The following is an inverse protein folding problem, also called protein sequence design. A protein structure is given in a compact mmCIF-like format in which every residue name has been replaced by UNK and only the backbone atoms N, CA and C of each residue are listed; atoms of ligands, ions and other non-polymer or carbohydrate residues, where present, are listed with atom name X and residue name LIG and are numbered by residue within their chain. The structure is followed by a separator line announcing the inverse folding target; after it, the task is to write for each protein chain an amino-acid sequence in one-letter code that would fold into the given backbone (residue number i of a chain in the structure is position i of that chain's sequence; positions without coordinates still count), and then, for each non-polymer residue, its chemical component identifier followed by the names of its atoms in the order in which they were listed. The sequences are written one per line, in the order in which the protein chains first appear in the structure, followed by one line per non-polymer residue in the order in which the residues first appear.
data_IF_449833764794
#
_entry.id   IF_449833764794
#
_cell.length_a   1.000
_cell.length_b   1.000
_cell.length_c   1.000
_cell.angle_alpha   90.00
_cell.angle_beta   90.00
_cell.angle_gamma   90.00
#
_symmetry.space_group_name_H-M   'P 1'
#
loop_
_entity.id
_entity.type
_entity.pdbx_description
1 polymer ?
#
# COMPACT_ATOMS: atom_id res chain seq x y z
N UNK A 1 34.03 -4.32 49.17
CA UNK A 1 33.04 -3.52 48.84
C UNK A 1 33.94 -2.48 47.42
N UNK A 2 32.84 -3.31 45.81
CA UNK A 2 33.33 -2.75 44.61
C UNK A 2 31.51 -3.06 44.52
N UNK A 3 30.90 -2.08 44.00
CA UNK A 3 29.97 -1.44 42.75
C UNK A 3 30.25 -1.89 41.23
N UNK A 4 30.20 -2.77 40.95
CA UNK A 4 30.39 -3.08 39.56
C UNK A 4 28.71 -3.02 38.57
N UNK A 5 28.39 -2.02 38.34
CA UNK A 5 27.01 -1.18 37.44
C UNK A 5 26.89 -1.86 36.33
N UNK A 6 25.44 -2.11 36.01
CA UNK A 6 24.86 -2.65 35.36
C UNK A 6 24.75 -2.28 33.91
N UNK A 7 25.30 -2.15 33.17
CA UNK A 7 25.35 -2.39 31.43
C UNK A 7 24.27 -3.19 30.58
N UNK A 8 23.02 -3.33 30.99
CA UNK A 8 21.87 -3.28 29.99
C UNK A 8 22.31 -2.88 28.87
N UNK A 9 22.84 -4.20 27.40
CA UNK A 9 22.98 -3.54 26.51
C UNK A 9 21.37 -3.81 25.49
N UNK A 10 20.56 -2.54 25.46
CA UNK A 10 19.50 -2.25 25.17
C UNK A 10 19.95 -2.33 23.77
N UNK A 11 19.60 -3.76 23.15
CA UNK A 11 19.95 -3.85 21.84
C UNK A 11 18.34 -3.37 21.32
N UNK A 12 18.73 -1.90 20.64
CA UNK A 12 18.07 -0.79 19.58
C UNK A 12 17.77 -1.80 18.77
N UNK A 13 16.56 -2.01 18.77
CA UNK A 13 15.28 -2.32 17.52
C UNK A 13 15.42 -1.47 16.74
N UNK A 14 16.82 -1.21 15.62
CA UNK A 14 16.66 -0.64 14.10
C UNK A 14 15.56 -1.74 13.84
N UNK A 15 14.52 -0.75 13.90
CA UNK A 15 13.64 -1.33 12.70
C UNK A 15 14.18 -0.72 11.23
N UNK A 16 14.92 -1.62 10.60
CA UNK A 16 15.09 -1.41 9.25
C UNK A 16 13.85 -1.28 8.76
N UNK A 17 13.88 -0.23 8.12
CA UNK A 17 12.72 0.51 7.48
C UNK A 17 12.96 -0.30 5.99
N UNK A 18 12.94 -1.78 5.99
CA UNK A 18 12.47 -1.82 4.59
C UNK A 18 11.19 -1.71 3.93
N UNK A 19 12.08 -0.78 2.57
CA UNK A 19 11.23 0.17 2.52
C UNK A 19 10.48 -0.64 1.64
N UNK A 20 9.20 -0.72 1.39
CA UNK A 20 8.10 -1.66 0.64
C UNK A 20 7.90 -0.88 -0.23
N UNK A 21 8.16 -1.63 -1.18
CA UNK A 21 7.79 -2.07 -2.79
C UNK A 21 6.29 -2.25 -3.23
N UNK A 22 5.30 -2.01 -1.89
CA UNK A 22 3.83 -2.04 -2.19
C UNK A 22 4.07 -0.25 -2.18
N UNK A 23 2.69 0.00 -3.01
CA UNK A 23 2.03 0.97 -2.85
C UNK A 23 0.55 0.88 -2.63
N UNK A 24 -0.30 1.88 -2.12
CA UNK A 24 -1.45 1.64 -2.28
C UNK A 24 -2.25 2.57 -3.38
N UNK A 25 -2.64 1.87 -4.45
CA UNK A 25 -3.64 2.34 -5.46
C UNK A 25 -5.07 2.23 -5.40
N UNK A 26 -6.10 3.22 -6.07
CA UNK A 26 -7.18 3.47 -6.08
C UNK A 26 -8.31 3.83 -7.41
N UNK A 27 -9.35 3.43 -7.58
CA UNK A 27 -10.19 4.30 -8.44
C UNK A 27 -10.29 5.79 -7.63
N UNK A 28 -10.43 6.93 -8.71
CA UNK A 28 -11.39 8.33 -8.02
C UNK A 28 -11.90 8.68 -9.39
N UNK A 29 -13.69 8.91 -8.42
CA UNK A 29 -13.87 9.79 -9.44
C UNK A 29 -13.55 11.67 -9.64
N UNK A 30 -12.79 11.53 -10.57
CA UNK A 30 -12.37 12.93 -10.46
C UNK A 30 -12.92 14.33 -10.55
N UNK A 31 -14.13 13.93 -10.97
CA UNK A 31 -15.61 15.15 -10.55
C UNK A 31 -16.18 15.32 -9.50
N UNK A 32 -16.50 14.40 -8.99
CA UNK A 32 -16.58 14.02 -6.93
C UNK A 32 -15.12 13.69 -6.23
N UNK A 33 -14.07 13.80 -6.55
CA UNK A 33 -13.12 13.33 -5.77
C UNK A 33 -13.23 12.06 -4.82
N UNK A 34 -14.58 11.16 -5.36
CA UNK A 34 -14.87 9.80 -4.32
C UNK A 34 -14.37 8.88 -4.58
N UNK A 35 -13.47 8.02 -4.09
CA UNK A 35 -12.68 6.79 -4.32
C UNK A 35 -14.09 5.92 -4.10
N UNK A 36 -13.91 4.87 -5.51
CA UNK A 36 -14.75 3.92 -5.99
C UNK A 36 -14.37 2.53 -5.05
N UNK A 37 -15.21 2.74 -4.08
CA UNK A 37 -15.04 1.48 -2.73
C UNK A 37 -15.39 0.08 -2.91
N UNK A 38 -14.43 -0.34 -3.88
CA UNK A 38 -14.87 -1.78 -4.57
C UNK A 38 -13.81 -2.76 -4.57
N UNK A 39 -13.81 -3.68 -4.27
CA UNK A 39 -12.39 -4.49 -4.51
C UNK A 39 -12.43 -5.50 -5.85
N UNK A 40 -13.37 -5.41 -6.59
CA UNK A 40 -13.43 -6.03 -7.42
C UNK A 40 -12.07 -5.66 -8.77
N UNK A 41 -11.79 -4.17 -8.87
CA UNK A 41 -10.68 -3.25 -9.33
C UNK A 41 -9.37 -4.05 -9.12
N UNK A 42 -8.86 -4.48 -7.57
CA UNK A 42 -7.87 -4.88 -7.05
C UNK A 42 -7.98 -6.70 -7.52
N UNK A 43 -8.65 -7.15 -7.34
CA UNK A 43 -9.11 -8.56 -7.70
C UNK A 43 -8.47 -8.87 -8.82
N UNK A 44 -9.18 -8.31 -9.75
CA UNK A 44 -9.26 -8.47 -11.28
C UNK A 44 -7.54 -8.58 -11.39
N UNK A 45 -6.46 -7.71 -10.91
CA UNK A 45 -5.45 -7.61 -11.08
C UNK A 45 -4.40 -8.76 -10.40
N UNK A 46 -5.07 -9.10 -9.73
CA UNK A 46 -4.20 -10.05 -8.29
C UNK A 46 -3.71 -9.31 -7.43
N UNK A 47 -3.98 -8.20 -7.14
CA UNK A 47 -3.58 -7.12 -5.82
C UNK A 47 -4.07 -7.63 -4.70
N UNK A 48 -3.23 -7.07 -3.55
CA UNK A 48 -3.82 -7.41 -2.05
C UNK A 48 -4.80 -5.93 -1.68
N UNK A 49 -6.27 -6.71 -1.42
CA UNK A 49 -7.32 -6.12 -0.54
C UNK A 49 -7.18 -5.41 0.54
N UNK A 50 -7.26 -4.46 0.87
CA UNK A 50 -7.65 -4.15 2.56
C UNK A 50 -9.09 -4.20 3.00
N UNK A 51 -9.21 -4.95 3.98
CA UNK A 51 -10.72 -5.08 4.50
C UNK A 51 -10.62 -3.97 4.93
N UNK A 52 -10.04 -3.07 5.88
CA UNK A 52 -10.55 -1.88 6.85
C UNK A 52 -10.81 -0.79 5.61
N UNK A 53 -10.42 -0.51 4.56
CA UNK A 53 -10.19 0.13 2.92
C UNK A 53 -10.52 -0.51 1.57
N UNK A 54 -11.89 -0.73 1.68
CA UNK A 54 -12.58 -1.37 0.26
C UNK A 54 -11.80 -0.46 -0.44
N UNK A 55 -11.74 -0.29 -2.18
CA UNK A 55 -11.22 0.12 -2.98
C UNK A 55 -9.80 0.49 -3.33
N UNK A 56 -9.07 0.49 -2.19
CA UNK A 56 -7.19 0.77 -2.31
C UNK A 56 -6.98 -1.12 -2.64
N UNK A 57 -6.17 -1.07 -3.15
CA UNK A 57 -5.09 -1.88 -4.13
C UNK A 57 -3.63 -1.91 -3.57
N UNK A 58 -3.37 -2.43 -3.32
CA UNK A 58 -1.65 -3.04 -2.76
C UNK A 58 -1.05 -3.50 -3.99
N UNK A 59 -0.46 -2.71 -4.53
CA UNK A 59 0.44 -3.75 -6.03
C UNK A 59 2.34 -2.97 -5.57
N UNK A 60 3.28 -3.65 -6.12
CA UNK A 60 4.60 -2.98 -6.22
C UNK A 60 4.94 -2.29 -7.07
N UNK A 61 4.99 -1.48 -6.79
CA UNK A 61 5.43 0.04 -7.59
C UNK A 61 6.54 -0.60 -9.43
N UNK A 62 6.86 -1.59 -8.98
CA UNK A 62 7.57 -2.41 -10.51
C UNK A 62 6.95 -2.85 -11.22
N UNK A 63 5.74 -3.73 -10.61
CA UNK A 63 4.77 -4.23 -11.23
C UNK A 63 3.73 -3.37 -12.55
N UNK A 64 4.37 -2.79 -13.21
CA UNK A 64 3.85 -2.35 -14.66
C UNK A 64 2.81 -2.75 -14.86
N UNK A 65 2.68 -3.97 -15.28
CA UNK A 65 1.69 -4.33 -15.91
C UNK A 65 0.46 -4.90 -15.26
N UNK A 66 0.61 -5.25 -13.91
CA UNK A 66 -0.44 -4.47 -12.62
C UNK A 66 -1.42 -3.70 -12.63
N UNK A 67 -0.07 -2.30 -12.59
CA UNK A 67 -0.58 -0.94 -12.41
C UNK A 67 -1.36 -0.62 -14.02
N UNK A 68 -1.33 -0.54 -14.66
CA UNK A 68 -1.71 -0.79 -16.59
C UNK A 68 -3.23 -1.20 -16.46
N UNK A 69 -3.16 -2.39 -16.23
CA UNK A 69 -4.84 -3.44 -16.26
C UNK A 69 -5.24 -2.93 -14.84
N UNK A 70 -4.93 -2.63 -13.63
CA UNK A 70 -5.93 -1.54 -12.85
C UNK A 70 -6.34 -0.32 -13.28
N UNK A 71 -5.01 0.63 -14.00
CA UNK A 71 -5.44 2.06 -14.66
C UNK A 71 -6.67 2.03 -15.89
N UNK A 72 -6.28 0.76 -16.63
CA UNK A 72 -7.34 0.58 -17.96
C UNK A 72 -8.39 0.40 -17.39
N UNK A 73 -8.83 -1.12 -15.68
CA UNK A 73 -10.11 -0.73 -15.42
C UNK A 73 -10.92 0.25 -14.92
N UNK A 74 -10.11 1.20 -14.04
CA UNK A 74 -10.70 2.44 -13.96
C UNK A 74 -11.10 3.24 -14.87
N UNK A 75 -10.06 3.35 -15.77
CA UNK A 75 -10.52 3.98 -17.45
C UNK A 75 -12.19 3.28 -18.08
N UNK A 76 -12.36 2.39 -18.43
CA UNK A 76 -13.22 1.71 -19.00
C UNK A 76 -14.16 1.72 -18.05
N UNK A 77 -14.77 2.11 -16.65
CA UNK A 77 -15.22 2.66 -15.33
C UNK A 77 -15.80 4.22 -15.66
N UNK A 78 -15.12 4.70 -16.16
CA UNK A 78 -15.23 6.15 -16.05
C UNK A 78 -14.43 6.77 -14.74
N UNK A 79 -13.70 6.14 -14.30
CA UNK A 79 -12.31 6.57 -13.02
C UNK A 79 -11.43 6.58 -13.36
N UNK A 80 -10.49 6.97 -12.72
CA UNK A 80 -9.09 7.64 -12.99
C UNK A 80 -8.11 7.04 -11.41
N UNK A 81 -7.33 6.21 -12.66
CA UNK A 81 -6.42 5.94 -11.45
C UNK A 81 -5.58 6.65 -10.44
N UNK A 82 -5.28 6.63 -9.32
CA UNK A 82 -4.48 7.19 -8.16
C UNK A 82 -4.26 6.63 -7.33
N UNK A 83 -3.16 6.90 -6.62
CA UNK A 83 -2.50 6.29 -5.61
C UNK A 83 -1.96 6.99 -3.80
N UNK A 84 -1.44 6.75 -3.13
CA UNK A 84 -1.16 7.11 -1.73
C UNK A 84 0.17 7.37 -2.09
N UNK A 85 0.78 8.59 -1.46
CA UNK A 85 2.23 9.02 -1.91
C UNK A 85 2.86 8.60 -0.29
N UNK A 86 2.60 8.65 0.84
CA UNK A 86 2.84 8.35 1.76
C UNK A 86 2.59 7.04 2.10
N UNK A 87 3.50 6.15 3.00
CA UNK A 87 3.72 4.63 3.64
C UNK A 87 1.86 4.51 3.94
N UNK A 88 1.63 3.11 3.28
CA UNK A 88 0.41 3.09 3.81
C UNK A 88 0.40 1.53 4.63
N UNK A 89 0.28 1.79 5.86
CA UNK A 89 0.67 0.94 6.90
C UNK A 89 0.54 -0.70 6.43
N UNK A 90 -0.94 -0.92 5.96
CA UNK A 90 -1.00 -2.07 5.61
C UNK A 90 -0.56 -2.92 4.30
N UNK A 91 0.12 -2.12 3.58
CA UNK A 91 0.76 -2.38 1.82
C UNK A 91 2.00 -2.75 2.38
N UNK A 92 2.60 -3.52 3.14
CA UNK A 92 3.76 -4.07 3.18
C UNK A 92 3.66 -5.49 1.70
N UNK A 93 4.39 -5.30 0.66
CA UNK A 93 4.96 -6.48 -0.19
C UNK A 93 6.51 -6.79 0.46
N UNK A 94 5.98 -8.21 0.46
CA UNK A 94 7.61 -8.59 0.85
C UNK A 94 8.45 -9.04 -0.08
#
# INVERSE_FOLDING_TARGET
MLVATALAVAAFSAVAHAASDGRAYFCINDRTNQIARSNNFCNAVKGQTFSADPGFCCISKADRAKIDALGKGCTDNGLKLSWVTGPYPSCTLQ
#
